data_IF_495531852948
#
_entry.id   IF_495531852948
#
_cell.length_a   1.000
_cell.length_b   1.000
_cell.length_c   1.000
_cell.angle_alpha   90.00
_cell.angle_beta   90.00
_cell.angle_gamma   90.00
#
_symmetry.space_group_name_H-M   'P 1'
#
loop_
_entity.id
_entity.type
_entity.pdbx_description
1 polymer ?
#
# COMPACT_ATOMS: atom_id res chain seq x y z
N UNK A 1 14.61 1.37 -0.85
CA UNK A 1 13.53 1.28 0.01
C UNK A 1 12.52 1.07 0.24
N UNK A 2 12.05 0.43 1.30
CA UNK A 2 10.20 -0.64 1.12
C UNK A 2 9.87 0.12 2.17
N UNK A 3 8.42 0.37 1.83
CA UNK A 3 7.63 1.11 2.68
C UNK A 3 6.12 0.02 2.63
N UNK A 4 5.57 -0.16 3.89
CA UNK A 4 4.56 -0.87 3.90
C UNK A 4 3.25 -0.30 4.37
N UNK A 5 2.52 -0.87 3.62
CA UNK A 5 0.84 -0.26 4.04
C UNK A 5 -0.04 -1.15 4.21
N UNK A 6 -0.90 -0.88 5.04
CA UNK A 6 -1.80 -1.71 5.67
C UNK A 6 -3.47 -1.15 6.11
N UNK A 7 -4.48 -1.15 5.12
CA UNK A 7 -5.57 -0.66 5.57
C UNK A 7 -7.12 -1.43 5.32
N UNK A 8 -7.81 -1.61 5.97
CA UNK A 8 -8.69 -2.15 5.48
C UNK A 8 -9.71 -1.96 4.36
N UNK A 9 -9.58 -1.25 3.75
CA UNK A 9 -10.38 -0.49 2.58
C UNK A 9 -9.41 -0.19 1.49
N UNK A 10 -9.67 -0.70 0.32
CA UNK A 10 -8.68 -0.11 -0.88
C UNK A 10 -8.71 1.30 -0.98
N UNK A 11 -9.71 1.66 -0.86
CA UNK A 11 -9.69 3.13 -1.56
C UNK A 11 -8.96 4.00 -0.71
N UNK A 12 -8.55 3.78 0.67
CA UNK A 12 -7.67 4.95 1.64
C UNK A 12 -6.65 3.96 1.28
N UNK A 13 -6.45 2.56 0.92
CA UNK A 13 -5.17 2.42 0.97
C UNK A 13 -4.49 2.98 -0.38
N UNK A 14 -5.34 3.11 -1.59
CA UNK A 14 -5.04 3.44 -2.78
C UNK A 14 -4.12 5.40 -2.86
N UNK A 15 -5.03 5.81 -1.93
CA UNK A 15 -5.00 7.51 -1.03
C UNK A 15 -3.64 7.64 -0.74
N UNK A 16 -3.24 6.50 -0.23
CA UNK A 16 -2.56 6.50 0.86
C UNK A 16 -0.94 6.55 0.23
N UNK A 17 -1.12 5.45 -0.79
CA UNK A 17 -0.12 5.46 -1.64
C UNK A 17 0.37 5.98 -2.74
N UNK A 18 -0.93 7.25 -3.51
CA UNK A 18 -0.37 8.35 -4.21
C UNK A 18 -0.20 9.42 -3.58
N UNK A 19 -0.68 9.65 -2.30
CA UNK A 19 0.16 10.71 -1.44
C UNK A 19 1.64 10.90 -1.09
N UNK A 20 1.70 9.13 -0.85
CA UNK A 20 3.26 8.64 -0.43
C UNK A 20 4.17 9.08 -2.17
N UNK A 21 3.68 8.76 -3.15
CA UNK A 21 4.23 9.01 -4.35
C UNK A 21 4.36 10.34 -5.02
N UNK A 22 4.03 11.22 -4.51
CA UNK A 22 4.49 12.82 -4.55
C UNK A 22 5.72 13.33 -3.98
N UNK A 23 6.56 12.40 -3.44
CA UNK A 23 7.85 13.08 -2.96
C UNK A 23 8.94 11.72 -3.02
N UNK A 24 8.56 10.87 -3.45
CA UNK A 24 9.20 9.48 -3.70
C UNK A 24 9.26 9.14 -5.20
N UNK A 25 10.32 8.21 -5.80
CA UNK A 25 10.39 7.62 -6.59
C UNK A 25 9.49 6.45 -6.56
N UNK A 26 8.42 5.88 -6.97
CA UNK A 26 7.66 4.36 -6.76
C UNK A 26 8.31 3.39 -8.46
N UNK A 27 8.77 2.74 -7.50
CA UNK A 27 10.12 1.65 -8.52
C UNK A 27 9.10 0.49 -8.64
N UNK A 28 8.33 -0.19 -7.74
CA UNK A 28 7.60 -1.05 -7.49
C UNK A 28 6.45 -1.35 -6.70
N UNK A 29 5.21 -1.52 -6.88
CA UNK A 29 4.01 -2.07 -5.93
C UNK A 29 3.91 -3.17 -6.17
N UNK A 30 3.71 -3.89 -4.92
CA UNK A 30 2.79 -5.12 -4.79
C UNK A 30 1.53 -5.00 -3.75
N UNK A 31 0.49 -5.70 -4.26
CA UNK A 31 -0.61 -5.70 -2.91
C UNK A 31 -0.87 -6.70 -2.68
N UNK A 32 -1.41 -7.33 -1.61
CA UNK A 32 -2.28 -8.24 -1.37
C UNK A 32 -3.52 -8.14 -0.56
N UNK A 33 -4.49 -9.25 -0.63
CA UNK A 33 -5.66 -9.19 0.41
C UNK A 33 -5.27 -10.28 0.96
N UNK A 34 -6.18 -10.05 2.16
CA UNK A 34 -6.11 -11.18 3.19
C UNK A 34 -7.30 -10.90 4.00
N UNK A 35 -8.10 -12.25 3.93
CA UNK A 35 -9.19 -12.21 4.60
C UNK A 35 -9.01 -12.85 5.85
N UNK A 36 -9.54 -12.53 7.08
CA UNK A 36 -9.76 -13.31 8.38
C UNK A 36 -11.29 -13.16 9.02
N UNK A 37 -11.67 -14.39 8.86
CA UNK A 37 -13.25 -14.08 9.46
C UNK A 37 -14.26 -13.63 8.88
N UNK A 38 -14.86 -12.49 9.19
CA UNK A 38 -15.60 -11.74 8.35
C UNK A 38 -14.64 -10.03 7.82
N UNK A 39 -13.64 -10.10 8.49
CA UNK A 39 -12.43 -8.49 8.22
C UNK A 39 -11.35 -8.94 6.98
N UNK A 40 -11.18 -8.07 5.97
CA UNK A 40 -10.49 -8.10 5.11
C UNK A 40 -9.62 -6.86 5.18
N UNK A 41 -8.06 -6.75 4.84
CA UNK A 41 -6.89 -6.30 5.12
C UNK A 41 -6.16 -6.57 3.58
N UNK A 42 -5.98 -4.67 3.42
CA UNK A 42 -5.14 -4.98 2.24
C UNK A 42 -3.43 -3.98 2.51
N UNK A 43 -2.99 -5.03 2.12
CA UNK A 43 -0.99 -4.76 2.27
C UNK A 43 -0.45 -4.69 1.16
N UNK A 44 -0.03 -3.26 0.67
CA UNK A 44 1.11 -2.89 0.02
C UNK A 44 2.45 -2.78 0.95
N UNK A 45 3.33 -3.33 -0.30
CA UNK A 45 4.86 -3.21 -0.37
C UNK A 45 5.30 -2.57 -1.02
N UNK A 46 5.64 -1.32 -1.49
CA UNK A 46 6.20 -0.44 -2.43
C UNK A 46 8.14 0.01 -2.24
N UNK A 47 8.32 -0.51 -2.90
CA UNK A 47 9.94 0.12 -3.36
C UNK A 47 9.74 1.15 -3.73
N UNK A 48 10.55 1.80 -3.63
CA UNK A 48 10.69 3.11 -3.68
C UNK A 48 12.26 3.57 -3.31
N UNK A 49 12.56 4.95 -4.33
CA UNK A 49 13.97 5.70 -4.25
C UNK A 49 13.24 7.33 -3.69
N UNK A 50 14.22 8.05 -2.92
CA UNK A 50 13.83 9.54 -2.89
C UNK A 50 14.73 9.80 -4.28
#
# INVERSE_FOLDING_TARGET
>A
MVKIFEEDDSYELEKEINNFGKDVHIKNISISRTEVGDSTYYTAAVLYEK
#
